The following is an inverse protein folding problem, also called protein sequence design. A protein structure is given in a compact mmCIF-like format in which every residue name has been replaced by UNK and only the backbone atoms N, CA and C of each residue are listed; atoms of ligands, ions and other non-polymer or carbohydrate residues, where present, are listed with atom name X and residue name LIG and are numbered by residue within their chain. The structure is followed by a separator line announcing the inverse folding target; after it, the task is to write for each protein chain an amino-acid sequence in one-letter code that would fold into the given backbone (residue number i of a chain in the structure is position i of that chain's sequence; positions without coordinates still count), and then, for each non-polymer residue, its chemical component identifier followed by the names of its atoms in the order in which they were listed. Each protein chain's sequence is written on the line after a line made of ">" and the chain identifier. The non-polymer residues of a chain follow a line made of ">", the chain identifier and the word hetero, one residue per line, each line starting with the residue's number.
data_IF_262519296671
#
_entry.id   IF_262519296671
#
_cell.length_a   1.000
_cell.length_b   1.000
_cell.length_c   1.000
_cell.angle_alpha   90.00
_cell.angle_beta   90.00
_cell.angle_gamma   90.00
#
_symmetry.space_group_name_H-M   'P 1'
#
loop_
_entity.id
_entity.type
_entity.pdbx_description
1 polymer ?
#
# COMPACT_ATOMS: atom_id res chain seq x y z
N UNK A 1 14.32 -64.16 21.67
CA UNK A 1 14.14 -62.94 22.23
C UNK A 1 14.66 -61.50 21.52
N UNK A 2 16.25 -61.99 20.86
CA UNK A 2 16.95 -61.37 19.84
C UNK A 2 15.66 -60.36 18.65
N UNK A 3 15.00 -60.71 18.21
CA UNK A 3 14.04 -60.48 16.78
C UNK A 3 13.09 -59.48 17.28
N UNK A 4 12.47 -59.68 18.59
CA UNK A 4 11.89 -59.02 18.90
C UNK A 4 11.81 -57.64 19.14
N UNK A 5 13.63 -57.58 19.85
CA UNK A 5 14.32 -56.38 20.16
C UNK A 5 14.55 -55.51 18.60
N UNK A 6 14.99 -56.06 17.72
CA UNK A 6 15.60 -55.32 16.34
C UNK A 6 14.28 -54.66 16.01
N UNK A 7 12.70 -55.53 16.04
CA UNK A 7 11.83 -55.06 15.82
C UNK A 7 11.19 -54.09 16.24
N UNK A 8 10.98 -53.88 17.64
CA UNK A 8 10.90 -52.67 18.26
C UNK A 8 11.79 -51.57 18.46
N UNK A 9 13.29 -51.67 18.05
CA UNK A 9 13.90 -50.59 17.64
C UNK A 9 13.65 -49.90 16.40
N UNK A 10 13.37 -50.88 15.14
CA UNK A 10 12.86 -50.17 13.98
C UNK A 10 11.86 -49.28 14.35
N UNK A 11 10.27 -49.93 14.30
CA UNK A 11 9.54 -49.16 14.91
C UNK A 11 9.72 -47.96 15.36
N UNK A 12 10.88 -47.80 16.82
CA UNK A 12 11.15 -46.51 17.44
C UNK A 12 11.68 -45.39 16.65
N UNK A 13 12.76 -46.24 15.84
CA UNK A 13 13.32 -45.39 14.91
C UNK A 13 12.34 -45.11 13.44
N UNK A 14 11.75 -45.31 13.03
CA UNK A 14 10.21 -44.76 11.94
C UNK A 14 9.62 -44.16 12.83
N UNK A 15 8.96 -44.01 13.98
CA UNK A 15 8.38 -43.22 14.83
C UNK A 15 9.11 -41.39 14.77
N UNK A 16 10.57 -42.00 15.40
CA UNK A 16 11.47 -40.73 15.66
C UNK A 16 10.92 -39.71 14.15
N UNK A 17 11.81 -40.76 13.22
CA UNK A 17 11.80 -40.19 11.92
C UNK A 17 10.54 -39.28 11.47
N UNK A 18 9.29 -40.23 11.65
CA UNK A 18 7.98 -39.33 11.50
C UNK A 18 7.96 -38.22 12.02
N UNK A 19 8.19 -38.23 13.21
CA UNK A 19 8.37 -37.18 14.05
C UNK A 19 9.11 -36.06 13.60
N UNK A 20 10.00 -36.02 13.37
CA UNK A 20 11.16 -34.99 12.91
C UNK A 20 10.65 -34.54 11.35
N UNK A 21 10.10 -35.32 11.03
CA UNK A 21 9.10 -34.94 9.48
C UNK A 21 8.26 -33.99 9.93
N UNK A 22 7.21 -33.96 10.16
CA UNK A 22 6.39 -33.06 10.80
C UNK A 22 7.17 -31.98 11.38
N UNK A 23 7.98 -32.47 12.25
CA UNK A 23 8.84 -31.21 13.10
C UNK A 23 9.56 -29.74 11.86
N UNK A 24 9.83 -30.90 10.51
CA UNK A 24 10.35 -29.95 9.60
C UNK A 24 9.03 -29.61 9.05
N UNK A 25 7.69 -29.75 8.48
CA UNK A 25 6.94 -29.66 7.81
C UNK A 25 5.90 -28.13 8.62
N UNK A 26 5.91 -28.45 10.07
CA UNK A 26 5.61 -27.14 10.71
C UNK A 26 6.68 -26.26 10.99
N UNK A 27 7.38 -26.12 11.15
CA UNK A 27 8.85 -25.28 10.89
C UNK A 27 8.43 -24.23 9.97
N UNK A 28 8.70 -25.00 8.42
CA UNK A 28 8.43 -24.31 7.32
C UNK A 28 7.05 -24.00 6.87
N UNK A 29 6.00 -24.26 7.66
CA UNK A 29 4.66 -23.55 7.41
C UNK A 29 4.57 -22.06 9.06
N UNK A 30 5.59 -22.36 9.20
CA UNK A 30 5.65 -21.24 10.68
C UNK A 30 6.79 -20.16 10.17
N UNK A 31 7.29 -20.20 9.36
CA UNK A 31 8.13 -19.47 8.59
C UNK A 31 7.55 -18.39 7.33
N UNK A 32 6.26 -18.54 7.61
CA UNK A 32 5.54 -18.16 6.16
C UNK A 32 5.74 -16.21 6.65
N UNK A 33 6.78 -15.61 5.95
CA UNK A 33 7.27 -14.32 5.91
C UNK A 33 5.93 -13.36 5.79
N UNK A 34 4.57 -13.42 5.81
CA UNK A 34 3.74 -12.60 5.67
C UNK A 34 3.50 -11.50 6.38
N UNK A 35 4.41 -11.27 8.01
CA UNK A 35 4.30 -10.13 8.55
C UNK A 35 4.92 -8.72 7.87
N UNK A 36 6.06 -9.20 7.30
CA UNK A 36 6.48 -7.73 6.28
C UNK A 36 5.66 -7.49 5.52
N UNK A 37 5.06 -8.27 4.87
CA UNK A 37 4.21 -7.91 3.49
C UNK A 37 2.87 -6.95 4.13
N UNK A 38 2.51 -7.28 5.25
CA UNK A 38 1.15 -6.64 6.16
C UNK A 38 1.84 -5.39 6.24
N UNK A 39 3.00 -4.72 7.03
CA UNK A 39 3.46 -3.90 7.15
C UNK A 39 3.24 -2.97 6.15
N UNK A 40 4.29 -3.52 5.38
CA UNK A 40 4.24 -3.17 3.45
C UNK A 40 3.14 -2.29 3.22
N UNK A 41 1.71 -2.90 3.28
CA UNK A 41 0.88 -2.64 2.78
C UNK A 41 0.66 -1.56 3.60
N UNK A 42 0.69 -1.83 5.16
CA UNK A 42 0.13 -0.47 5.61
C UNK A 42 1.04 0.50 5.64
N UNK A 43 2.19 1.06 4.87
CA UNK A 43 2.95 1.60 5.07
C UNK A 43 2.43 2.41 3.33
N UNK A 44 2.17 1.93 2.72
CA UNK A 44 1.86 1.98 0.93
C UNK A 44 0.34 2.85 1.06
N UNK A 45 -0.28 2.58 2.25
CA UNK A 45 -1.81 2.88 2.45
C UNK A 45 -1.78 4.47 3.16
N UNK A 46 -0.85 4.63 3.93
CA UNK A 46 -0.57 5.86 4.52
C UNK A 46 -0.19 6.91 3.51
N UNK A 47 0.47 6.23 2.88
CA UNK A 47 1.59 7.21 1.99
C UNK A 47 0.69 7.61 0.46
N UNK A 48 -0.68 6.55 0.38
CA UNK A 48 -2.15 7.14 -0.33
C UNK A 48 -2.18 7.98 0.33
N UNK A 49 -2.86 7.76 1.85
CA UNK A 49 -3.02 9.03 2.35
C UNK A 49 -2.72 10.39 2.26
N UNK A 50 -1.55 10.53 2.21
CA UNK A 50 -0.68 11.71 2.40
C UNK A 50 -0.76 12.53 1.30
N UNK A 51 -0.83 11.46 0.18
CA UNK A 51 -0.66 12.15 -1.23
C UNK A 51 -1.92 12.82 -1.45
N UNK A 52 -2.98 12.21 -1.18
CA UNK A 52 -4.64 12.48 -1.28
C UNK A 52 -4.66 13.79 -0.69
N UNK A 53 -4.07 13.87 1.07
CA UNK A 53 -3.83 15.48 1.83
C UNK A 53 -3.33 16.40 0.41
N UNK A 54 -2.29 15.79 0.72
CA UNK A 54 -1.28 17.22 -0.93
C UNK A 54 -2.03 17.17 -2.14
N UNK A 55 -3.02 16.18 -2.32
CA UNK A 55 -3.43 16.67 -3.47
C UNK A 55 -4.16 17.58 -3.31
N UNK A 56 -5.61 17.59 -2.38
CA UNK A 56 -6.46 18.53 -1.87
C UNK A 56 -5.76 19.94 -1.77
N UNK A 57 -4.75 19.60 -0.35
CA UNK A 57 -4.15 21.36 -0.13
C UNK A 57 -3.32 21.72 -2.07
N UNK A 58 -3.12 20.71 -3.28
CA UNK A 58 -2.56 22.12 -4.01
C UNK A 58 -3.76 22.45 -4.83
N UNK A 59 -4.85 21.66 -4.66
CA UNK A 59 -6.53 22.09 -5.33
C UNK A 59 -6.67 23.45 -4.73
N UNK A 60 -6.35 23.32 -3.21
CA UNK A 60 -7.29 24.88 -2.76
C UNK A 60 -6.05 25.62 -2.93
N UNK A 61 -4.90 25.68 -3.02
CA UNK A 61 -3.99 26.28 -3.37
C UNK A 61 -3.76 26.85 -4.53
N UNK A 62 -4.39 25.97 -5.81
CA UNK A 62 -4.59 26.73 -7.43
C UNK A 62 -6.10 27.59 -7.06
N UNK A 63 -6.70 27.40 -6.50
CA UNK A 63 -7.86 28.41 -6.37
C UNK A 63 -7.38 29.91 -5.54
N UNK A 64 -6.30 29.47 -4.49
CA UNK A 64 -6.10 31.43 -4.23
C UNK A 64 -4.97 31.36 -5.07
N UNK A 65 -4.11 31.01 -5.18
CA UNK A 65 -2.75 31.54 -5.73
C UNK A 65 -2.95 32.40 -7.31
N UNK A 66 -2.09 33.27 -7.39
CA UNK A 66 -2.23 34.23 -8.98
C UNK A 66 -1.18 33.54 -9.92
N UNK A 67 -0.15 33.13 -9.39
CA UNK A 67 0.45 32.28 -9.95
C UNK A 67 -0.15 30.43 -10.59
N UNK A 68 -0.06 30.30 -12.04
CA UNK A 68 -1.05 29.33 -12.77
C UNK A 68 -0.04 28.03 -12.78
N UNK A 69 0.59 27.87 -11.97
CA UNK A 69 1.36 26.10 -11.73
C UNK A 69 -0.01 25.28 -11.23
N UNK A 70 -0.61 24.47 -12.45
CA UNK A 70 -0.83 22.88 -12.21
C UNK A 70 0.01 21.63 -11.95
N UNK A 71 1.27 21.95 -11.81
CA UNK A 71 2.41 20.58 -11.83
C UNK A 71 1.87 20.34 -10.31
N UNK A 72 2.04 21.14 -9.49
CA UNK A 72 1.58 20.66 -8.16
C UNK A 72 0.40 19.30 -7.79
N UNK A 73 -0.82 19.59 -8.76
CA UNK A 73 -2.01 18.64 -8.90
C UNK A 73 -1.16 17.37 -9.24
N UNK A 74 -0.55 17.04 -9.98
CA UNK A 74 -0.06 16.17 -11.48
C UNK A 74 1.14 14.88 -10.31
N UNK A 75 1.99 15.62 -9.49
CA UNK A 75 2.67 14.50 -8.86
C UNK A 75 1.84 13.85 -7.97
N UNK A 76 0.97 14.31 -6.91
CA UNK A 76 -0.06 13.16 -5.73
C UNK A 76 -0.87 12.14 -6.87
N UNK A 77 -1.51 12.76 -7.93
CA UNK A 77 -1.93 11.73 -8.75
C UNK A 77 -0.98 10.79 -9.59
N UNK A 78 0.02 10.93 -9.25
CA UNK A 78 1.37 9.66 -10.28
C UNK A 78 1.52 8.86 -9.30
N UNK A 79 2.15 9.27 -7.74
CA UNK A 79 2.79 8.63 -7.04
C UNK A 79 1.34 7.91 -6.43
N UNK A 80 0.08 8.45 -6.33
CA UNK A 80 -0.96 7.23 -5.59
C UNK A 80 -1.61 6.32 -6.81
N UNK A 81 -1.24 6.66 -7.79
CA UNK A 81 -1.18 5.65 -8.81
C UNK A 81 -0.37 4.78 -9.07
N UNK A 82 1.09 5.13 -8.61
CA UNK A 82 1.95 4.29 -8.52
C UNK A 82 2.50 3.21 -7.67
N UNK A 83 1.47 3.82 -6.37
CA UNK A 83 0.89 3.08 -5.00
C UNK A 83 0.74 2.39 -4.79
N UNK A 84 -0.51 2.60 -5.51
CA UNK A 84 -2.16 1.25 -5.45
C UNK A 84 -1.81 0.33 -6.19
N UNK A 85 -0.64 0.36 -7.46
CA UNK A 85 -0.60 -0.56 -8.27
C UNK A 85 0.46 -1.17 -7.39
N UNK A 86 1.73 -0.70 -6.46
CA UNK A 86 2.56 -1.62 -5.89
C UNK A 86 2.07 -2.19 -4.79
N UNK A 87 0.60 -1.29 -4.27
CA UNK A 87 -0.27 -2.43 -2.73
C UNK A 87 -0.89 -4.23 -3.85
N UNK A 88 -1.22 -3.69 -4.89
CA UNK A 88 -2.22 -4.84 -5.68
C UNK A 88 -0.72 -5.99 -5.51
N UNK A 89 -0.04 -5.67 -6.42
CA UNK A 89 0.82 -6.75 -6.21
C UNK A 89 1.47 -7.64 -4.65
N UNK A 90 1.58 -6.96 -3.95
CA UNK A 90 1.79 -7.33 -2.65
C UNK A 90 0.69 -8.49 -2.31
N UNK A 91 -1.10 -7.49 -2.46
CA UNK A 91 -2.28 -8.61 -2.42
C UNK A 91 -2.53 -9.57 -2.60
N UNK A 92 -1.82 -9.83 -3.85
CA UNK A 92 -2.36 -11.15 -4.74
C UNK A 92 -1.52 -12.56 -4.26
N UNK A 93 -0.80 -12.21 -2.99
CA UNK A 93 0.25 -13.07 -1.97
C UNK A 93 -0.44 -13.55 -0.90
N UNK A 94 -1.25 -12.44 -0.15
CA UNK A 94 -2.59 -13.21 0.95
C UNK A 94 -3.59 -13.74 1.01
N UNK A 95 -3.51 -14.54 1.81
CA UNK A 95 -4.98 -15.56 2.12
C UNK A 95 -6.28 -14.44 2.48
N UNK A 96 -6.99 -14.26 1.70
CA UNK A 96 -8.04 -13.49 2.21
C UNK A 96 -9.37 -14.12 2.15
N UNK A 97 -9.05 -14.15 4.38
CA UNK A 97 -10.61 -14.33 4.73
C UNK A 97 -11.93 -14.13 4.68
N UNK A 98 -12.00 -12.77 3.83
CA UNK A 98 -13.17 -12.32 3.10
C UNK A 98 -13.28 -11.75 1.79
N UNK A 99 -13.10 -12.38 0.51
CA UNK A 99 -13.00 -12.37 -0.75
C UNK A 99 -13.73 -11.10 -1.01
N UNK A 100 -14.96 -11.55 -1.31
CA UNK A 100 -15.75 -10.56 -1.37
C UNK A 100 -16.03 -8.84 -0.72
N UNK A 101 -15.44 -8.77 0.52
CA UNK A 101 -15.62 -7.67 0.97
C UNK A 101 -14.21 -6.56 0.40
N UNK A 102 -13.17 -7.71 0.33
CA UNK A 102 -11.73 -7.01 -0.05
C UNK A 102 -12.37 -6.35 -1.60
N UNK A 103 -12.56 -7.20 -2.46
CA UNK A 103 -13.10 -6.91 -3.72
C UNK A 103 -14.36 -5.53 -4.15
N UNK A 104 -15.16 -5.13 -3.07
CA UNK A 104 -15.76 -3.93 -2.88
C UNK A 104 -15.04 -2.82 -2.24
N UNK A 105 -14.20 -3.39 -1.54
CA UNK A 105 -13.46 -2.12 -0.80
C UNK A 105 -12.54 -1.49 -1.65
N UNK A 106 -11.68 -2.52 -2.34
CA UNK A 106 -11.46 -2.24 -3.71
C UNK A 106 -12.02 -1.22 -4.82
N UNK A 107 -13.13 -1.56 -4.99
CA UNK A 107 -14.16 -0.78 -6.07
C UNK A 107 -14.54 0.59 -5.87
N UNK A 108 -14.64 0.15 -4.27
CA UNK A 108 -15.24 1.65 -3.69
C UNK A 108 -14.22 2.64 -3.54
N UNK A 109 -12.64 2.50 -3.69
CA UNK A 109 -11.73 3.11 -3.47
C UNK A 109 -11.41 3.29 -5.22
N UNK A 110 -11.02 2.60 -5.97
CA UNK A 110 -10.96 3.00 -7.84
C UNK A 110 -12.14 3.71 -7.79
N UNK A 111 -13.67 3.79 -7.35
CA UNK A 111 -14.52 4.37 -8.07
C UNK A 111 -14.08 6.07 -7.41
N UNK A 112 -14.01 6.11 -5.82
CA UNK A 112 -13.76 7.47 -5.24
C UNK A 112 -12.56 7.88 -5.98
N UNK A 113 -11.51 7.02 -6.12
CA UNK A 113 -10.41 7.83 -7.02
C UNK A 113 -10.58 8.34 -8.30
N UNK A 114 -11.32 7.60 -9.15
CA UNK A 114 -11.56 8.27 -10.52
C UNK A 114 -12.70 8.86 -10.39
N UNK A 115 -13.47 8.88 -9.59
CA UNK A 115 -14.58 10.30 -9.25
C UNK A 115 -13.61 11.78 -8.94
N UNK A 116 -12.54 11.87 -7.93
CA UNK A 116 -11.94 12.68 -8.00
C UNK A 116 -10.56 12.91 -9.00
N UNK A 117 -10.58 12.30 -9.61
CA UNK A 117 -9.84 12.81 -10.87
C UNK A 117 -10.64 13.53 -11.85
N UNK A 118 -11.94 12.80 -12.38
CA UNK A 118 -13.05 13.83 -13.15
C UNK A 118 -13.56 15.20 -12.31
N UNK A 119 -13.36 14.82 -10.73
CA UNK A 119 -14.04 16.53 -10.50
C UNK A 119 -12.34 17.26 -10.58
N UNK A 120 -11.45 16.98 -10.26
CA UNK A 120 -10.46 17.76 -10.54
C UNK A 120 -9.98 18.42 -11.19
N UNK A 121 -10.42 17.51 -12.73
CA UNK A 121 -9.89 17.88 -13.76
C UNK A 121 -11.00 18.89 -14.06
N UNK A 122 -11.97 18.86 -14.07
CA UNK A 122 -13.18 19.62 -14.19
C UNK A 122 -12.70 21.31 -13.57
N UNK A 123 -12.36 20.93 -12.34
CA UNK A 123 -12.06 22.05 -11.61
C UNK A 123 -10.67 23.08 -12.17
N UNK A 124 -9.72 22.16 -12.21
CA UNK A 124 -8.62 23.03 -13.83
C UNK A 124 -9.42 23.79 -15.11
N UNK A 125 -9.83 23.03 -15.11
CA UNK A 125 -11.16 23.82 -16.54
C UNK A 125 -11.87 25.47 -16.24
N UNK A 126 -12.26 25.01 -15.46
CA UNK A 126 -13.27 25.74 -14.51
C UNK A 126 -12.62 27.28 -13.85
N UNK A 127 -11.21 26.95 -12.76
CA UNK A 127 -10.68 27.66 -12.33
C UNK A 127 -9.33 28.16 -12.98
N UNK A 128 -9.43 27.46 -14.43
CA UNK A 128 -9.01 28.35 -15.77
C UNK A 128 -9.52 29.62 -16.35
N UNK A 129 -10.55 29.27 -16.58
CA UNK A 129 -11.27 30.30 -17.62
C UNK A 129 -11.73 31.59 -16.09
N UNK A 130 -11.71 31.10 -14.42
CA UNK A 130 -12.29 32.35 -13.45
C UNK A 130 -10.68 33.07 -13.27
N UNK A 131 -9.79 32.46 -13.24
CA UNK A 131 -8.47 32.81 -13.46
C UNK A 131 -8.30 34.49 -14.44
N UNK A 132 -8.97 33.67 -15.72
CA UNK A 132 -8.09 34.26 -16.75
C UNK A 132 -8.98 35.83 -16.68
N UNK A 133 -10.00 35.80 -16.40
CA UNK A 133 -11.10 36.46 -16.46
C UNK A 133 -10.80 37.63 -15.39
N UNK A 134 -10.68 37.40 -14.11
CA UNK A 134 -10.16 37.84 -12.96
C UNK A 134 -8.40 38.62 -12.91
N UNK A 135 -7.54 37.92 -14.24
CA UNK A 135 -6.74 38.84 -13.91
C UNK A 135 -6.65 40.09 -15.45
N UNK A 136 -7.83 39.95 -16.29
CA UNK A 136 -7.36 40.69 -17.70
C UNK A 136 -8.40 41.72 -16.70
N UNK A 137 -9.11 41.72 -15.50
CA UNK A 137 -9.76 43.08 -14.80
C UNK A 137 -9.26 44.38 -14.86
N UNK A 138 -7.39 44.37 -14.24
CA UNK A 138 -6.81 44.86 -14.04
C UNK A 138 -6.32 45.71 -15.59
N UNK A 139 -5.91 45.02 -15.98
CA UNK A 139 -5.12 45.61 -17.23
C UNK A 139 -6.08 46.09 -18.03
N UNK A 140 -7.90 45.76 -18.56
CA UNK A 140 -8.51 46.17 -19.13
C UNK A 140 -9.17 47.87 -18.53
N UNK A 141 -8.76 48.27 -16.80
CA UNK A 141 -9.05 49.20 -16.39
C UNK A 141 -8.06 50.28 -17.41
N UNK A 142 -6.57 49.58 -17.00
CA UNK A 142 -5.85 50.72 -17.48
C UNK A 142 -5.84 51.10 -19.03
N UNK A 143 -6.55 50.15 -19.86
CA UNK A 143 -6.80 50.63 -21.08
C UNK A 143 -8.10 51.97 -21.50
N UNK A 144 -9.00 51.43 -20.45
CA UNK A 144 -10.11 52.96 -20.30
C UNK A 144 -9.42 54.02 -19.79
N UNK A 145 -8.47 53.66 -18.74
CA UNK A 145 -7.82 55.30 -18.38
C UNK A 145 -7.04 55.88 -19.26
N UNK A 146 -6.31 55.27 -20.10
CA UNK A 146 -5.72 55.80 -20.92
C UNK A 146 -6.40 56.24 -22.20
N UNK A 147 -7.80 56.06 -22.31
CA UNK A 147 -8.21 56.41 -23.63
C UNK A 147 -9.75 57.63 -22.98
N UNK A 148 -10.01 57.50 -21.44
CA UNK A 148 -9.96 59.06 -20.57
C UNK A 148 -9.35 60.15 -20.73
N UNK A 149 -7.78 59.76 -20.46
CA UNK A 149 -6.69 60.85 -20.50
C UNK A 149 -6.59 61.70 -21.85
N UNK A 150 -7.23 60.69 -22.93
CA UNK A 150 -7.21 61.77 -24.24
C UNK A 150 -7.88 62.67 -24.87
N UNK A 151 -9.19 62.80 -23.88
CA UNK A 151 -10.43 63.35 -24.28
C UNK A 151 -9.97 65.04 -23.47
N UNK A 152 -10.62 65.57 -24.33
CA UNK A 152 -10.49 67.28 -23.92
C UNK A 152 -11.26 68.00 -23.82
N UNK A 153 -13.19 67.35 -24.10
CA UNK A 153 -14.41 67.93 -24.49
C UNK A 153 -15.40 67.58 -23.54
N UNK A 154 -16.40 68.11 -23.73
CA UNK A 154 -17.95 68.35 -22.83
C UNK A 154 -18.41 66.95 -22.06
N UNK A 155 -18.32 66.12 -23.20
CA UNK A 155 -18.51 64.90 -22.93
C UNK A 155 -17.72 64.23 -22.02
N UNK A 156 -16.79 65.15 -20.97
CA UNK A 156 -16.28 64.16 -20.21
C UNK A 156 -16.86 63.76 -18.78
N UNK A 157 -17.76 64.27 -18.69
CA UNK A 157 -18.93 64.11 -16.89
C UNK A 157 -19.87 62.99 -17.38
N UNK A 158 -20.32 62.28 -18.50
CA UNK A 158 -20.71 61.49 -18.49
C UNK A 158 -20.15 60.42 -18.91
N UNK A 159 -18.68 60.71 -19.85
CA UNK A 159 -18.10 59.12 -19.81
C UNK A 159 -17.03 58.84 -18.41
N UNK A 160 -16.81 60.15 -17.39
CA UNK A 160 -16.39 59.87 -16.24
C UNK A 160 -17.20 58.61 -15.08
N UNK A 161 -18.54 59.10 -15.28
CA UNK A 161 -19.40 58.78 -14.68
C UNK A 161 -19.23 57.10 -14.86
N UNK A 162 -19.90 56.75 -16.17
CA UNK A 162 -19.84 55.45 -16.97
C UNK A 162 -18.36 54.69 -16.52
N UNK A 163 -17.16 55.46 -16.56
CA UNK A 163 -16.23 54.61 -16.30
C UNK A 163 -15.98 54.36 -14.85
N UNK A 164 -16.65 55.63 -14.11
CA UNK A 164 -16.55 55.07 -12.60
C UNK A 164 -17.67 53.97 -11.91
N UNK A 165 -18.54 53.61 -13.00
CA UNK A 165 -19.70 52.43 -12.64
C UNK A 165 -19.12 51.08 -12.90
N UNK A 166 -18.29 51.18 -14.18
CA UNK A 166 -17.21 50.18 -14.29
C UNK A 166 -16.38 49.76 -13.93
N UNK A 167 -15.55 50.47 -12.73
CA UNK A 167 -14.70 50.05 -11.81
C UNK A 167 -15.33 49.80 -10.63
N UNK A 168 -16.16 50.51 -10.23
CA UNK A 168 -17.23 50.12 -9.32
C UNK A 168 -17.96 48.27 -9.70
N UNK A 169 -18.02 48.36 -10.52
CA UNK A 169 -18.41 46.87 -11.55
C UNK A 169 -17.45 46.08 -11.30
N UNK A 170 -16.31 46.21 -11.27
CA UNK A 170 -15.31 45.88 -11.76
C UNK A 170 -14.77 45.23 -10.21
N UNK A 171 -14.72 46.42 -9.11
CA UNK A 171 -14.23 46.05 -7.82
C UNK A 171 -15.42 44.37 -7.44
N UNK A 172 -16.57 44.83 -7.36
CA UNK A 172 -17.45 44.22 -6.86
C UNK A 172 -17.44 42.68 -7.04
N UNK A 173 -17.29 42.61 -8.48
CA UNK A 173 -16.83 41.52 -9.49
C UNK A 173 -15.88 40.79 -8.96
N UNK A 174 -14.47 41.58 -8.31
CA UNK A 174 -13.20 40.96 -7.68
C UNK A 174 -13.83 40.60 -5.94
N UNK A 175 -14.73 40.91 -5.46
CA UNK A 175 -14.92 40.91 -4.05
C UNK A 175 -15.68 39.57 -4.32
N UNK A 176 -17.03 39.53 -5.47
CA UNK A 176 -17.55 38.53 -5.14
C UNK A 176 -16.86 36.73 -6.10
N UNK A 177 -15.44 37.40 -6.37
CA UNK A 177 -14.73 36.01 -6.36
C UNK A 177 -13.99 35.75 -5.22
N UNK A 178 -13.84 36.50 -4.17
CA UNK A 178 -13.52 35.91 -3.14
C UNK A 178 -14.65 35.96 -2.04
N UNK A 179 -15.64 36.23 -1.89
CA UNK A 179 -16.39 35.47 -1.16
C UNK A 179 -18.12 35.73 -1.87
N UNK A 180 -18.57 34.60 -2.61
CA UNK A 180 -19.68 34.26 -3.32
C UNK A 180 -21.18 34.38 -2.44
N UNK A 181 -22.23 35.35 -2.71
CA UNK A 181 -23.19 35.70 -2.55
C UNK A 181 -24.05 35.93 -3.58
N UNK A 182 -25.25 35.77 -3.42
CA UNK A 182 -26.68 35.84 -3.91
C UNK A 182 -26.44 37.15 -4.44
N UNK A 183 -26.47 37.44 -3.57
CA UNK A 183 -26.90 39.21 -3.06
C UNK A 183 -25.61 40.00 -3.95
N UNK A 184 -25.27 40.03 -3.82
CA UNK A 184 -23.32 40.28 -4.46
C UNK A 184 -23.83 39.87 -6.13
N UNK A 185 -23.90 39.13 -6.72
CA UNK A 185 -24.22 38.27 -7.86
C UNK A 185 -25.35 39.12 -8.53
N UNK A 186 -26.37 39.79 -7.81
CA UNK A 186 -27.68 40.08 -7.97
C UNK A 186 -27.05 41.56 -8.01
N UNK A 187 -26.73 42.33 -7.58
CA UNK A 187 -26.09 43.29 -7.95
C UNK A 187 -25.47 43.78 -8.65
N UNK A 188 -24.06 42.77 -9.39
CA UNK A 188 -23.39 42.87 -10.10
C UNK A 188 -24.24 43.09 -11.57
N UNK A 189 -25.59 41.83 -11.58
CA UNK A 189 -25.97 41.88 -12.95
C UNK A 189 -27.00 43.58 -13.23
N UNK A 190 -27.16 43.57 -12.22
CA UNK A 190 -28.52 44.86 -12.37
C UNK A 190 -27.12 45.91 -12.99
N UNK A 191 -25.68 46.03 -12.18
CA UNK A 191 -24.84 47.00 -13.02
C UNK A 191 -24.52 46.49 -14.48
N UNK A 192 -24.27 45.40 -14.73
CA UNK A 192 -24.02 44.45 -16.19
C UNK A 192 -25.00 45.54 -17.12
N UNK A 193 -26.36 45.00 -16.92
CA UNK A 193 -27.62 45.74 -17.44
C UNK A 193 -27.50 47.25 -17.54
N UNK A 194 -27.31 47.73 -16.15
CA UNK A 194 -27.11 49.70 -16.40
C UNK A 194 -25.95 49.85 -17.32
N UNK A 195 -25.10 49.70 -17.48
CA UNK A 195 -24.14 49.27 -18.35
C UNK A 195 -24.18 49.24 -19.97
N UNK A 196 -25.16 48.07 -19.84
CA UNK A 196 -25.10 47.66 -21.13
C UNK A 196 -25.99 48.65 -22.01
N UNK A 197 -26.98 48.96 -21.28
CA UNK A 197 -28.17 50.36 -21.81
C UNK A 197 -27.40 51.22 -22.05
N UNK A 198 -26.30 52.30 -20.81
CA UNK A 198 -25.44 53.22 -21.07
C UNK A 198 -24.78 53.05 -22.13
N UNK A 199 -23.56 52.27 -22.47
CA UNK A 199 -22.71 52.27 -23.31
C UNK A 199 -23.05 52.41 -24.86
N UNK A 200 -23.95 52.37 -25.17
CA UNK A 200 -24.61 52.49 -26.54
C UNK A 200 -24.34 54.28 -27.52
N UNK A 201 -24.18 54.68 -26.28
CA UNK A 201 -24.57 56.13 -26.31
C UNK A 201 -22.94 56.69 -26.17
N UNK A 202 -21.76 55.92 -25.98
CA UNK A 202 -20.42 56.28 -26.00
C UNK A 202 -19.73 56.02 -27.27
N UNK A 203 -18.86 56.83 -27.29
CA UNK A 203 -18.12 56.65 -28.72
C UNK A 203 -17.64 55.10 -29.33
N UNK A 204 -17.19 54.61 -30.54
CA UNK A 204 -16.76 53.09 -30.18
C UNK A 204 -16.03 52.36 -29.52
N UNK A 205 -14.93 53.81 -29.51
CA UNK A 205 -13.33 53.25 -28.96
C UNK A 205 -13.40 52.92 -27.72
N UNK A 206 -14.50 53.55 -26.98
CA UNK A 206 -15.12 53.03 -25.28
C UNK A 206 -15.93 51.57 -25.28
N UNK A 207 -17.02 51.63 -26.35
CA UNK A 207 -17.98 50.47 -26.26
C UNK A 207 -17.16 49.11 -26.22
N UNK A 208 -16.12 48.82 -27.28
CA UNK A 208 -15.34 47.74 -27.36
C UNK A 208 -14.90 47.14 -25.78
N UNK A 209 -13.70 48.28 -25.31
CA UNK A 209 -13.36 47.49 -23.64
C UNK A 209 -14.63 47.62 -23.00
N UNK A 210 -15.30 48.49 -23.32
CA UNK A 210 -16.65 48.04 -21.81
C UNK A 210 -17.30 46.90 -21.83
N UNK A 211 -17.70 46.30 -23.49
CA UNK A 211 -18.07 45.19 -23.75
C UNK A 211 -17.15 43.88 -23.56
N UNK A 212 -15.79 44.13 -23.43
CA UNK A 212 -15.08 42.95 -23.15
C UNK A 212 -15.16 43.05 -21.55
N UNK A 213 -14.92 44.17 -20.66
CA UNK A 213 -15.00 44.24 -19.11
C UNK A 213 -16.37 42.98 -18.92
N UNK A 214 -17.31 43.46 -19.78
CA UNK A 214 -18.58 43.40 -18.88
C UNK A 214 -18.80 41.49 -18.98
N UNK A 215 -18.10 40.99 -20.64
CA UNK A 215 -17.99 39.48 -20.82
C UNK A 215 -17.42 38.69 -19.76
N UNK A 216 -16.03 39.29 -19.30
CA UNK A 216 -15.39 38.95 -18.70
C UNK A 216 -15.88 38.94 -17.36
N UNK A 217 -16.95 39.37 -16.26
CA UNK A 217 -17.84 39.75 -15.58
C UNK A 217 -18.49 38.67 -15.56
N UNK A 218 -19.20 38.74 -16.83
CA UNK A 218 -20.57 37.33 -16.31
C UNK A 218 -19.88 36.03 -16.76
N UNK A 219 -18.56 35.91 -17.39
CA UNK A 219 -17.69 34.82 -17.01
C UNK A 219 -17.39 34.60 -15.74
N UNK A 220 -16.72 35.71 -14.93
CA UNK A 220 -16.89 35.59 -13.32
C UNK A 220 -17.97 35.37 -12.49
N UNK A 221 -19.26 35.22 -13.03
CA UNK A 221 -20.17 35.65 -12.49
C UNK A 221 -20.65 33.69 -12.63
N UNK A 222 -20.48 33.01 -13.35
CA UNK A 222 -21.13 31.56 -14.16
C UNK A 222 -20.11 31.00 -13.70
N UNK A 223 -18.85 31.64 -13.42
CA UNK A 223 -17.37 30.40 -13.21
C UNK A 223 -17.12 30.01 -11.75
N UNK A 224 -17.60 31.07 -10.84
CA UNK A 224 -17.02 30.96 -9.49
C UNK A 224 -17.87 30.28 -8.61
N UNK A 225 -19.26 30.16 -8.67
CA UNK A 225 -20.39 28.77 -8.36
C UNK A 225 -19.82 28.02 -8.61
N UNK A 226 -19.69 27.77 -9.53
CA UNK A 226 -19.16 26.44 -10.27
C UNK A 226 -17.62 25.65 -9.40
N UNK A 227 -16.71 26.48 -9.41
CA UNK A 227 -15.19 26.53 -8.78
C UNK A 227 -15.41 26.06 -7.33
N UNK A 228 -16.51 26.68 -6.72
CA UNK A 228 -16.67 26.44 -5.24
C UNK A 228 -17.42 25.02 -5.37
N UNK A 229 -18.62 24.95 -6.12
CA UNK A 229 -19.11 23.39 -5.97
C UNK A 229 -18.09 22.24 -6.32
N UNK A 230 -17.28 22.74 -6.87
CA UNK A 230 -16.08 21.39 -7.87
C UNK A 230 -14.89 21.37 -6.07
N UNK A 231 -15.00 22.36 -5.53
CA UNK A 231 -14.26 22.21 -4.51
C UNK A 231 -14.38 21.52 -3.49
N UNK A 232 -16.31 21.83 -2.93
CA UNK A 232 -16.90 20.99 -1.99
C UNK A 232 -17.16 19.77 -2.35
N UNK A 233 -17.34 19.54 -3.62
CA UNK A 233 -17.10 18.23 -4.25
C UNK A 233 -16.33 17.35 -4.43
N UNK A 234 -14.97 17.64 -4.22
CA UNK A 234 -13.40 17.20 -4.46
C UNK A 234 -13.34 16.85 -3.02
N UNK A 235 -13.57 17.55 -2.06
CA UNK A 235 -13.78 17.42 -0.67
C UNK A 235 -13.99 16.51 -0.34
N UNK A 236 -15.43 16.35 -0.50
CA UNK A 236 -16.52 15.63 0.16
C UNK A 236 -16.22 14.00 -0.54
N UNK A 237 -15.46 13.36 -1.74
CA UNK A 237 -14.64 12.25 -2.11
C UNK A 237 -14.33 11.17 -1.09
N UNK A 238 -14.67 10.63 -0.98
CA UNK A 238 -14.77 9.18 0.21
C UNK A 238 -12.91 8.40 0.35
N UNK A 239 -11.98 9.13 -0.32
CA UNK A 239 -10.47 8.03 -0.41
C UNK A 239 -9.92 7.48 0.82
N UNK A 240 -9.85 8.96 1.77
CA UNK A 240 -9.61 8.41 3.26
C UNK A 240 -10.56 7.09 3.68
N UNK A 241 -12.22 7.56 3.67
CA UNK A 241 -13.35 6.23 4.38
C UNK A 241 -12.65 4.85 3.93
N UNK A 242 -12.50 5.32 2.00
CA UNK A 242 -12.23 3.46 1.42
C UNK A 242 -10.57 2.81 1.96
N UNK A 243 -9.56 3.67 1.78
CA UNK A 243 -8.92 3.68 2.07
C UNK A 243 -8.68 2.63 3.92
N UNK A 244 -9.34 3.43 4.79
CA UNK A 244 -9.79 2.71 6.14
C UNK A 244 -10.39 1.43 6.32
N UNK A 245 -11.42 1.39 5.63
CA UNK A 245 -12.10 0.29 5.07
C UNK A 245 -10.84 -1.02 4.99
N UNK A 246 -9.66 -0.41 4.06
CA UNK A 246 -9.30 -1.35 3.50
C UNK A 246 -7.92 -1.88 4.56
N UNK A 247 -7.78 -0.52 5.23
CA UNK A 247 -6.58 -0.96 6.32
C UNK A 247 -7.11 -1.59 7.27
N UNK A 248 -8.28 -1.97 7.74
CA UNK A 248 -8.64 -2.55 8.96
C UNK A 248 -9.41 -3.97 8.32
N UNK A 249 -9.48 -4.26 6.72
CA UNK A 249 -9.72 -5.25 6.35
C UNK A 249 -8.02 -6.21 6.61
N UNK A 250 -6.94 -5.45 6.37
CA UNK A 250 -5.23 -5.78 6.24
C UNK A 250 -5.46 -6.19 7.83
N UNK A 251 -5.36 -5.58 9.21
CA UNK A 251 -5.26 -5.74 10.34
C UNK A 251 -6.12 -6.92 10.82
N UNK A 252 -7.11 -7.57 10.20
CA UNK A 252 -8.28 -8.79 10.26
C UNK A 252 -7.27 -9.45 9.98
N UNK A 253 -7.23 -9.61 8.25
CA UNK A 253 -6.09 -10.67 7.71
C UNK A 253 -4.35 -10.85 8.79
N UNK A 254 -3.71 -9.96 9.66
CA UNK A 254 -2.82 -9.82 9.88
C UNK A 254 -3.36 -10.71 11.11
N UNK A 255 -4.11 -10.21 12.51
CA UNK A 255 -4.65 -10.95 13.27
C UNK A 255 -4.65 -12.31 13.38
N UNK A 256 -5.67 -12.90 11.99
CA UNK A 256 -6.28 -14.20 11.70
C UNK A 256 -4.55 -14.57 11.35
N UNK A 257 -3.89 -14.52 10.72
CA UNK A 257 -2.42 -15.07 10.31
C UNK A 257 -2.04 -15.73 11.81
N UNK A 258 -1.74 -13.89 12.19
CA UNK A 258 -0.89 -14.18 13.80
C UNK A 258 -1.29 -15.47 14.62
N UNK A 259 -2.47 -15.29 14.61
CA UNK A 259 -3.19 -16.26 15.50
C UNK A 259 -3.41 -17.89 15.10
N UNK A 260 -2.90 -17.92 13.54
CA UNK A 260 -2.76 -19.45 13.44
C UNK A 260 -1.25 -19.85 13.09
N UNK A 261 0.03 -18.70 13.06
CA UNK A 261 1.15 -18.88 13.28
C UNK A 261 1.62 -19.45 14.78
N UNK A 262 0.47 -18.26 15.84
CA UNK A 262 1.24 -19.19 16.99
C UNK A 262 0.79 -20.30 17.53
N UNK A 263 -0.78 -21.04 16.60
CA UNK A 263 -1.13 -22.52 16.79
C UNK A 263 -0.13 -23.41 16.68
N UNK A 264 0.85 -23.06 15.11
CA UNK A 264 1.61 -23.74 14.84
C UNK A 264 2.92 -23.56 15.86
N UNK A 265 3.50 -22.52 16.73
CA UNK A 265 4.32 -22.56 17.50
C UNK A 265 4.17 -23.42 18.80
N UNK A 266 2.67 -23.41 18.86
CA UNK A 266 2.44 -24.18 20.15
C UNK A 266 2.35 -25.91 19.60
N UNK A 267 2.59 -26.31 18.05
CA UNK A 267 2.12 -27.76 18.32
C UNK A 267 3.77 -28.27 17.73
N UNK A 268 4.99 -27.31 17.65
CA UNK A 268 6.41 -27.28 17.21
C UNK A 268 6.14 -27.59 18.69
N UNK A 269 6.21 -26.92 19.25
CA UNK A 269 6.98 -26.65 20.80
C UNK A 269 6.02 -28.28 21.70
N UNK A 270 5.25 -28.13 21.79
CA UNK A 270 4.05 -29.71 21.82
C UNK A 270 5.15 -30.98 20.95
N UNK A 271 5.37 -31.24 19.60
CA UNK A 271 5.83 -31.79 18.78
C UNK A 271 7.54 -32.22 19.36
N UNK A 272 8.25 -31.15 19.14
CA UNK A 272 9.91 -31.00 19.95
C UNK A 272 10.24 -31.73 21.22
N UNK A 273 9.11 -31.68 22.30
CA UNK A 273 9.45 -32.16 23.37
C UNK A 273 9.17 -33.19 23.28
N UNK A 274 7.95 -34.23 22.47
CA UNK A 274 8.04 -34.96 22.15
C UNK A 274 8.83 -35.94 21.75
N UNK A 275 9.85 -35.60 20.53
CA UNK A 275 10.47 -36.31 19.95
C UNK A 275 11.91 -36.14 21.07
N UNK A 276 11.91 -35.05 22.04
CA UNK A 276 13.14 -35.29 23.10
C UNK A 276 12.71 -36.08 24.11
N UNK A 277 11.44 -37.02 24.29
CA UNK A 277 11.38 -37.45 24.99
C UNK A 277 11.65 -38.79 24.51
N UNK A 278 11.00 -38.98 23.32
CA UNK A 278 10.94 -40.53 22.17
C UNK A 278 13.11 -40.86 22.52
N UNK A 279 13.49 -39.77 22.10
CA UNK A 279 15.26 -40.27 22.44
C UNK A 279 15.60 -40.58 23.07
N UNK A 280 15.30 -39.27 24.33
CA UNK A 280 15.83 -39.46 25.34
C UNK A 280 15.18 -41.28 26.29
N UNK A 281 14.10 -41.67 25.72
CA UNK A 281 13.57 -43.28 26.08
C UNK A 281 14.37 -44.04 25.57
N UNK A 282 14.99 -43.94 24.35
CA UNK A 282 15.23 -44.83 23.26
C UNK A 282 16.92 -45.31 23.76
N UNK A 283 17.53 -43.88 24.21
CA UNK A 283 19.00 -43.53 24.84
C UNK A 283 19.16 -44.01 26.21
N UNK A 284 18.15 -44.32 26.88
CA UNK A 284 17.96 -45.01 28.19
C UNK A 284 17.90 -46.85 27.98
N UNK A 285 16.61 -46.91 26.84
CA UNK A 285 16.73 -48.64 26.30
C UNK A 285 18.03 -49.29 26.12
N UNK A 286 18.67 -48.31 24.96
CA UNK A 286 19.79 -48.74 24.57
C UNK A 286 20.91 -49.10 25.44
N UNK A 287 21.19 -48.05 26.25
CA UNK A 287 21.84 -48.06 27.72
C UNK A 287 21.38 -48.88 28.35
N UNK A 288 20.61 -49.79 28.82
CA UNK A 288 19.78 -51.01 29.37
C UNK A 288 20.42 -52.74 28.52
N UNK A 289 19.63 -51.83 27.24
CA UNK A 289 20.43 -53.10 26.47
C UNK A 289 21.69 -53.42 26.49
N UNK A 290 22.34 -52.44 26.27
CA UNK A 290 24.17 -52.42 26.66
C UNK A 290 24.52 -52.84 27.63
N UNK A 291 24.24 -52.82 28.85
CA UNK A 291 24.52 -52.93 30.23
C UNK A 291 24.17 -54.82 30.50
N UNK A 292 23.06 -55.42 29.79
CA UNK A 292 22.72 -57.25 29.73
C UNK A 292 23.91 -57.49 28.85
N UNK A 293 24.38 -56.94 27.64
CA UNK A 293 25.61 -57.73 26.92
C UNK A 293 26.59 -57.67 27.39
N UNK A 294 27.38 -57.02 28.83
CA UNK A 294 28.63 -57.08 29.12
C UNK A 294 28.91 -58.54 29.56
N UNK A 295 29.75 -59.38 28.65
CA UNK A 295 29.64 -60.67 29.03
C UNK A 295 30.49 -60.48 30.26
N UNK A 296 30.69 -61.78 31.26
CA UNK A 296 31.33 -61.47 32.03
C UNK A 296 33.09 -61.67 31.63
N UNK A 297 33.67 -60.69 32.00
CA UNK A 297 35.17 -61.33 31.60
C UNK A 297 35.25 -62.50 32.43
N UNK A 298 35.92 -63.60 31.60
CA UNK A 298 36.49 -64.90 32.86
C UNK A 298 37.59 -64.11 33.31
N UNK A 299 37.53 -64.09 34.63
CA UNK A 299 38.54 -63.95 35.46
C UNK A 299 39.99 -64.88 34.90
N UNK A 300 41.15 -64.63 34.44
CA UNK A 300 42.52 -64.91 33.92
C UNK A 300 42.86 -66.34 35.10
N UNK A 301 42.34 -66.64 35.93
CA UNK A 301 42.51 -67.73 37.05
C UNK A 301 42.02 -69.18 37.10
N UNK A 302 41.15 -69.28 35.93
CA UNK A 302 40.30 -70.52 35.94
C UNK A 302 40.90 -71.51 34.93
N UNK A 303 41.06 -71.14 34.01
CA UNK A 303 41.52 -71.43 33.28
C UNK A 303 43.27 -72.74 33.54
N UNK A 304 44.26 -72.13 34.14
CA UNK A 304 44.70 -72.91 34.32
C UNK A 304 44.83 -74.06 35.15
N UNK A 305 44.21 -74.35 35.89
CA UNK A 305 43.57 -75.25 36.87
C UNK A 305 43.40 -77.10 35.96
N UNK A 306 42.83 -77.17 34.48
CA UNK A 306 42.27 -78.38 33.50
C UNK A 306 43.26 -78.89 32.93
N UNK A 307 44.21 -78.66 32.90
CA UNK A 307 45.50 -78.56 31.92
C UNK A 307 46.31 -79.61 32.66
N UNK A 308 45.66 -80.07 33.82
CA UNK A 308 46.91 -81.03 34.75
C UNK A 308 46.51 -82.46 34.94
N UNK A 309 45.40 -83.15 34.24
CA UNK A 309 44.92 -84.60 34.15
C UNK A 309 44.43 -85.19 33.04
N UNK A 310 45.27 -85.36 32.39
CA UNK A 310 45.31 -86.51 31.12
C UNK A 310 46.35 -86.54 30.39
N UNK A 311 47.44 -87.33 31.15
CA UNK A 311 48.63 -87.80 30.45
C UNK A 311 48.40 -89.07 29.88
N UNK A 312 49.18 -90.02 28.96
CA UNK A 312 49.46 -91.50 28.46
C UNK A 312 48.38 -91.84 28.32
N UNK A 313 48.18 -92.07 26.56
CA UNK A 313 48.26 -93.21 25.99
C UNK A 313 48.66 -93.15 24.79
N UNK A 314 49.76 -93.27 24.02
CA UNK A 314 50.49 -94.22 23.48
C UNK A 314 50.05 -94.43 21.60
N UNK A 315 50.75 -94.03 20.75
CA UNK A 315 51.30 -94.33 19.34
C UNK A 315 50.70 -95.12 18.59
N UNK A 316 50.68 -95.76 17.13
CA UNK A 316 51.76 -94.67 16.08
C UNK A 316 51.31 -94.98 14.78
N UNK A 317 51.51 -94.27 14.45
CA UNK A 317 51.61 -94.72 12.15
C UNK A 317 51.20 -93.42 11.28
N UNK A 318 51.65 -93.52 10.03
CA UNK A 318 52.47 -93.12 8.81
C UNK A 318 52.03 -91.98 8.49
N UNK A 319 53.52 -91.56 8.18
CA UNK A 319 53.32 -90.32 6.54
C UNK A 319 52.96 -91.66 5.59
N UNK A 320 52.84 -90.70 4.50
CA UNK A 320 53.62 -89.82 3.93
C UNK A 320 53.02 -88.56 2.79
N UNK A 321 53.65 -87.43 2.97
CA UNK A 321 54.19 -86.96 1.51
C UNK A 321 53.50 -86.84 0.13
N UNK A 322 53.75 -85.29 -0.19
CA UNK A 322 54.14 -84.85 -1.49
C UNK A 322 52.99 -83.69 -2.13
N UNK A 323 54.01 -83.15 -1.64
CA UNK A 323 54.08 -81.53 -3.16
C UNK A 323 52.58 -81.12 -4.07
N UNK A 324 53.35 -79.76 -3.68
CA UNK A 324 53.41 -79.11 -4.66
C UNK A 324 53.06 -78.80 -5.82
N UNK A 325 52.45 -77.39 -6.15
CA UNK A 325 52.84 -76.67 -7.40
C UNK A 325 51.75 -75.33 -7.18
N UNK A 326 52.09 -74.08 -7.08
CA UNK A 326 52.56 -73.63 -8.08
C UNK A 326 51.73 -72.93 -9.25
N UNK A 327 51.39 -71.24 -8.99
CA UNK A 327 51.52 -70.74 -10.22
C UNK A 327 50.02 -69.58 -10.73
N UNK A 328 50.97 -69.06 -10.94
CA UNK A 328 50.26 -67.59 -11.54
C UNK A 328 48.66 -67.48 -12.73
N UNK A 329 48.16 -66.42 -11.58
CA UNK A 329 47.92 -65.52 -13.53
C UNK A 329 46.92 -65.14 -13.76
N UNK A 330 46.43 -63.58 -13.75
CA UNK A 330 45.06 -63.15 -14.17
C UNK A 330 44.68 -62.19 -13.53
#
# INVERSE_FOLDING_TARGET
>A
MRLNARRSLLLLAACAMSLASVLVYLYWMSRSDESGNYAQARDLIRQIKQYDAQWEGAVLKARTTTNYNYDPLVLPLIEMKRLWREFGTLEGRHQKTEMLAWQKAFRDYQQAFDDKVLLVSRFKTHNAILRNSLAFLPAAADVIQVHLRRLVDADTVRLRRITSDTYDLMLSSLEFAHATTDEKAADILVGLNNLSVNKERLPVNFQVPIDTISKHIELILREQPKVDQLLEAIEAVPIAESLDAIALMLDRDEQAAALTAQRYHFYLLVFSTLLVLLLLYMGMWLMRSYAEIKPCKPSAGECQRRIGTAGRTAYPGTYPSQRSTAARGG
#
